data_IF_744427752408
#
_entry.id   IF_744427752408
#
_cell.length_a   1.000
_cell.length_b   1.000
_cell.length_c   1.000
_cell.angle_alpha   90.00
_cell.angle_beta   90.00
_cell.angle_gamma   90.00
#
_symmetry.space_group_name_H-M   'P 1'
#
loop_
_entity.id
_entity.type
_entity.pdbx_description
1 polymer ?
#
# COMPACT_ATOMS: atom_id res chain seq x y z
N UNK A 1 -10.45 3.70 24.62
CA UNK A 1 -10.57 4.83 23.67
C UNK A 1 -11.84 4.90 23.52
N UNK A 2 -12.35 6.65 24.00
CA UNK A 2 -13.48 6.95 23.54
C UNK A 2 -13.86 7.00 22.10
N UNK A 3 -15.22 6.04 21.69
CA UNK A 3 -15.75 6.50 20.59
C UNK A 3 -15.75 7.29 19.88
N UNK A 4 -15.67 8.94 20.48
CA UNK A 4 -15.78 10.28 19.71
C UNK A 4 -14.26 10.18 19.46
N UNK A 5 -13.29 9.94 20.04
CA UNK A 5 -11.60 9.50 19.58
C UNK A 5 -11.66 9.00 18.53
N UNK A 6 -12.07 7.89 18.36
CA UNK A 6 -12.22 7.16 17.18
C UNK A 6 -12.61 7.37 16.00
N UNK A 7 -13.91 8.16 16.01
CA UNK A 7 -14.57 8.88 14.80
C UNK A 7 -13.68 10.30 14.42
N UNK A 8 -13.10 10.76 15.82
CA UNK A 8 -12.30 12.10 15.08
C UNK A 8 -11.22 11.34 14.16
N UNK A 9 -10.54 10.42 15.05
CA UNK A 9 -9.32 9.77 13.99
C UNK A 9 -9.39 9.28 12.33
N UNK A 10 -10.66 8.28 12.36
CA UNK A 10 -11.46 7.87 11.42
C UNK A 10 -11.32 8.99 9.87
N UNK A 11 -12.03 10.21 10.51
CA UNK A 11 -12.65 11.36 9.69
C UNK A 11 -11.10 11.71 9.04
N UNK A 12 -10.28 12.17 10.29
CA UNK A 12 -8.76 12.67 10.35
C UNK A 12 -8.48 11.81 9.25
N UNK A 13 -8.32 10.64 8.88
CA UNK A 13 -7.10 9.46 8.25
C UNK A 13 -7.87 9.85 6.95
N UNK A 14 -9.16 10.49 6.42
CA UNK A 14 -10.34 9.66 5.70
C UNK A 14 -9.37 11.51 4.97
N UNK A 15 -9.60 12.59 5.23
CA UNK A 15 -9.53 13.91 4.84
C UNK A 15 -8.21 14.23 4.13
N UNK A 16 -7.06 13.45 5.33
CA UNK A 16 -5.86 13.76 5.17
C UNK A 16 -5.25 12.45 3.76
N UNK A 17 -5.69 11.53 3.58
CA UNK A 17 -5.85 11.00 2.31
C UNK A 17 -6.31 11.48 1.31
N UNK A 18 -7.30 12.13 1.23
CA UNK A 18 -8.03 12.56 -0.05
C UNK A 18 -7.58 14.13 -0.06
N UNK A 19 -7.20 14.80 0.70
CA UNK A 19 -7.12 16.36 0.54
C UNK A 19 -5.75 16.51 0.51
N UNK A 20 -4.21 15.67 0.59
CA UNK A 20 -3.30 15.44 0.55
C UNK A 20 -2.67 14.54 -0.38
N UNK A 21 -2.90 13.44 0.09
CA UNK A 21 -2.59 12.51 -0.84
C UNK A 21 -2.67 12.47 -2.39
N UNK A 22 -4.01 13.07 -3.32
CA UNK A 22 -4.44 13.67 -4.19
C UNK A 22 -3.36 14.55 -4.91
N UNK A 23 -3.31 15.53 -4.45
CA UNK A 23 -2.12 16.80 -5.14
C UNK A 23 -0.95 16.51 -5.01
N UNK A 24 -0.33 15.78 -4.07
CA UNK A 24 0.52 15.06 -3.84
C UNK A 24 1.28 13.92 -5.30
N UNK A 25 0.27 13.35 -5.36
CA UNK A 25 0.51 11.99 -6.34
C UNK A 25 0.35 13.03 -7.68
N UNK A 26 -0.63 13.84 -7.72
CA UNK A 26 -0.66 14.91 -9.15
C UNK A 26 0.47 15.24 -9.39
N UNK A 27 0.60 16.37 -8.27
CA UNK A 27 1.95 16.82 -8.45
C UNK A 27 3.93 16.20 -8.76
N UNK A 28 3.67 14.77 -8.23
CA UNK A 28 4.22 14.00 -8.39
C UNK A 28 4.91 13.43 -9.87
N UNK A 29 3.48 13.13 -10.48
CA UNK A 29 3.17 12.79 -11.95
C UNK A 29 3.75 13.98 -12.70
N UNK A 30 3.39 15.34 -12.04
CA UNK A 30 4.31 16.93 -13.47
C UNK A 30 5.35 16.62 -12.96
N UNK A 31 6.15 16.49 -12.10
CA UNK A 31 7.62 16.73 -11.58
C UNK A 31 8.11 15.40 -12.72
N UNK A 32 7.79 14.47 -12.38
CA UNK A 32 8.45 13.03 -13.23
C UNK A 32 7.95 13.59 -14.96
N UNK A 33 7.24 14.32 -15.20
CA UNK A 33 6.91 13.97 -16.78
C UNK A 33 8.24 15.63 -17.27
N UNK A 34 7.75 16.79 -16.16
CA UNK A 34 8.78 17.39 -16.51
C UNK A 34 10.26 17.64 -16.56
N UNK A 35 10.67 17.23 -15.30
CA UNK A 35 11.78 17.02 -14.56
C UNK A 35 12.55 16.01 -14.48
N UNK A 36 12.45 14.76 -15.46
CA UNK A 36 13.24 13.14 -15.19
C UNK A 36 13.98 13.64 -16.25
N UNK A 37 15.57 13.59 -15.90
CA UNK A 37 16.17 13.31 -17.50
C UNK A 37 16.10 11.97 -18.14
N UNK A 38 16.70 11.67 -19.70
CA UNK A 38 16.18 10.84 -20.09
C UNK A 38 16.78 9.41 -19.59
N UNK A 39 18.07 9.54 -19.10
CA UNK A 39 18.67 8.39 -18.27
C UNK A 39 17.93 7.48 -17.48
N UNK A 40 16.84 8.40 -17.06
CA UNK A 40 16.26 7.71 -15.56
C UNK A 40 14.69 7.48 -16.30
N UNK A 41 14.60 7.47 -17.85
CA UNK A 41 13.44 6.89 -18.34
C UNK A 41 12.50 5.20 -17.73
N UNK A 42 13.54 4.99 -17.39
CA UNK A 42 12.56 3.41 -17.00
C UNK A 42 12.30 3.65 -15.77
N UNK A 43 12.88 4.10 -14.38
CA UNK A 43 12.85 4.47 -13.36
C UNK A 43 11.33 5.67 -13.30
N UNK A 44 11.18 6.48 -13.97
CA UNK A 44 10.05 7.33 -14.13
C UNK A 44 8.26 6.69 -14.69
N UNK A 45 8.93 5.72 -15.26
CA UNK A 45 8.11 4.93 -15.48
C UNK A 45 7.39 4.14 -14.41
N UNK A 46 8.64 3.52 -13.76
CA UNK A 46 8.04 2.82 -12.00
C UNK A 46 7.46 3.81 -11.25
N UNK A 47 7.65 5.26 -11.43
CA UNK A 47 6.95 5.84 -10.66
C UNK A 47 6.14 6.25 -11.33
N UNK A 48 5.68 6.79 -12.19
CA UNK A 48 3.97 7.10 -13.39
C UNK A 48 3.10 5.89 -12.32
N UNK A 49 3.57 4.75 -12.64
CA UNK A 49 2.87 3.71 -12.51
C UNK A 49 2.30 3.85 -10.94
N UNK A 50 3.63 3.57 -10.01
CA UNK A 50 2.63 3.68 -8.56
C UNK A 50 2.34 4.82 -7.78
N UNK A 51 2.47 6.39 -8.50
CA UNK A 51 1.60 7.34 -8.22
C UNK A 51 0.16 7.09 -8.80
N UNK A 52 -0.17 6.44 -10.23
CA UNK A 52 -1.34 6.20 -10.50
C UNK A 52 -2.14 4.98 -9.96
N UNK A 53 -1.35 3.83 -9.16
CA UNK A 53 -1.97 2.86 -7.95
C UNK A 53 -1.87 3.89 -7.06
N UNK A 54 -1.46 4.58 -6.25
CA UNK A 54 -1.67 5.49 -5.49
C UNK A 54 -3.10 5.75 -5.36
N UNK A 55 -3.10 6.75 -6.67
CA UNK A 55 -4.45 7.44 -6.97
C UNK A 55 -5.63 6.43 -6.80
N UNK A 56 -5.36 5.49 -7.67
CA UNK A 56 -6.58 4.52 -7.97
C UNK A 56 -6.67 4.11 -6.44
N UNK A 57 -5.70 3.94 -5.29
CA UNK A 57 -5.69 3.59 -4.19
C UNK A 57 -7.03 4.25 -3.06
N UNK A 58 -6.66 5.55 -3.09
CA UNK A 58 -7.05 6.94 -2.66
C UNK A 58 -8.46 7.13 -2.81
N UNK A 59 -8.78 6.45 -4.45
CA UNK A 59 -10.60 6.68 -5.19
C UNK A 59 -11.43 5.08 -4.41
N UNK A 60 -10.35 4.28 -4.19
CA UNK A 60 -11.01 3.12 -3.75
C UNK A 60 -11.43 3.15 -2.30
N UNK A 61 -10.40 4.12 -1.61
CA UNK A 61 -10.23 3.82 -0.13
C UNK A 61 -11.84 5.25 -0.02
N UNK A 62 -11.80 5.92 -0.42
CA UNK A 62 -12.74 7.18 -0.37
C UNK A 62 -14.25 6.57 -0.54
N UNK A 63 -14.48 5.17 -1.13
CA UNK A 63 -15.81 4.78 -1.51
C UNK A 63 -15.52 3.67 -0.32
N UNK A 64 -14.54 2.97 0.21
CA UNK A 64 -14.46 1.54 1.25
C UNK A 64 -14.33 2.12 2.92
N UNK A 65 -13.15 2.94 2.46
CA UNK A 65 -12.46 3.12 3.96
C UNK A 65 -12.84 1.94 5.23
N UNK A 66 -11.69 0.60 4.75
CA UNK A 66 -11.78 -0.16 5.51
C UNK A 66 -11.39 -0.40 6.48
N UNK A 67 -11.19 -0.63 7.80
CA UNK A 67 -10.58 -0.70 9.04
C UNK A 67 -10.62 -2.24 9.63
N UNK A 68 -9.96 -3.04 10.09
CA UNK A 68 -9.80 -4.69 11.01
C UNK A 68 -9.86 -4.17 12.14
N UNK A 69 -11.03 -4.83 13.03
CA UNK A 69 -10.87 -4.85 14.53
C UNK A 69 -10.87 -6.37 14.73
N UNK A 70 -10.34 -6.79 15.93
CA UNK A 70 -10.69 -7.74 16.58
C UNK A 70 -11.42 -7.63 17.41
N UNK A 71 -12.78 -8.56 17.98
CA UNK A 71 -13.46 -8.66 19.22
C UNK A 71 -12.61 -8.88 20.28
N UNK A 72 -13.13 -9.34 21.71
CA UNK A 72 -12.55 -9.65 22.76
C UNK A 72 -12.40 -10.72 22.54
N UNK A 73 -12.90 -11.58 22.09
CA UNK A 73 -13.15 -12.82 21.44
C UNK A 73 -12.08 -13.60 20.68
N UNK A 74 -11.60 -12.79 19.85
CA UNK A 74 -10.42 -12.45 18.98
C UNK A 74 -11.11 -12.71 17.52
N UNK A 75 -12.15 -12.52 17.05
CA UNK A 75 -12.70 -12.87 16.03
C UNK A 75 -12.56 -11.65 15.22
N UNK A 76 -12.25 -11.84 14.31
CA UNK A 76 -12.18 -10.41 13.21
C UNK A 76 -13.53 -9.69 12.45
N UNK A 77 -13.89 -8.78 12.94
CA UNK A 77 -14.86 -7.78 12.12
C UNK A 77 -14.22 -6.59 11.19
N UNK A 78 -14.83 -6.22 10.53
CA UNK A 78 -14.48 -4.73 9.38
C UNK A 78 -15.90 -3.98 9.34
N UNK A 79 -14.88 -2.91 9.92
CA UNK A 79 -15.81 -1.82 9.93
C UNK A 79 -15.74 -0.82 8.78
N UNK A 80 -16.46 -0.01 8.44
CA UNK A 80 -16.24 1.08 7.62
C UNK A 80 -16.83 2.71 7.84
N UNK A 81 -16.01 3.26 8.65
CA UNK A 81 -16.85 4.26 9.44
C UNK A 81 -17.19 5.44 8.36
N UNK A 82 -16.36 6.00 7.72
CA UNK A 82 -16.35 6.84 6.48
C UNK A 82 -16.91 7.00 5.03
N UNK A 83 -16.82 5.53 4.59
CA UNK A 83 -17.10 5.53 3.37
C UNK A 83 -18.47 6.42 2.26
N UNK A 84 -17.82 6.33 1.39
CA UNK A 84 -19.28 6.76 0.65
C UNK A 84 -20.30 5.66 0.56
N UNK A 85 -19.84 4.50 0.11
CA UNK A 85 -20.65 3.22 0.07
C UNK A 85 -21.53 3.19 1.22
N UNK A 86 -21.03 3.57 2.72
CA UNK A 86 -21.67 3.48 3.60
C UNK A 86 -23.27 4.66 3.38
N UNK A 87 -22.86 5.57 2.86
CA UNK A 87 -24.27 6.79 2.86
C UNK A 87 -25.48 5.99 2.06
N UNK A 88 -25.04 5.16 0.58
CA UNK A 88 -25.47 4.09 0.40
C UNK A 88 -26.08 3.08 0.62
N UNK A 89 -25.48 2.34 1.78
CA UNK A 89 -25.57 0.67 2.24
C UNK A 89 -26.53 0.60 3.17
N UNK A 90 -27.67 1.91 3.54
CA UNK A 90 -28.29 2.00 4.73
C UNK A 90 -29.70 1.00 4.40
N UNK A 91 -30.19 1.35 2.48
CA UNK A 91 -31.21 1.12 2.50
C UNK A 91 -31.44 -0.35 1.53
N UNK A 92 -30.59 -0.54 0.74
CA UNK A 92 -30.90 -2.34 -0.13
C UNK A 92 -29.92 -2.19 -0.76
N UNK A 93 -28.31 -2.63 -0.23
CA UNK A 93 -27.21 -3.00 -1.01
C UNK A 93 -26.87 -4.73 -0.96
N UNK A 94 -26.77 -4.85 -2.35
CA UNK A 94 -26.03 -5.84 -2.12
C UNK A 94 -24.95 -6.61 -1.92
N UNK A 95 -24.67 -7.47 -1.60
CA UNK A 95 -23.77 -8.21 -0.72
C UNK A 95 -22.61 -8.33 -1.63
N UNK A 96 -22.78 -8.75 -2.62
CA UNK A 96 -21.87 -9.25 -3.83
C UNK A 96 -21.37 -7.77 -4.29
N UNK A 97 -21.70 -6.70 -4.44
CA UNK A 97 -21.11 -5.63 -4.71
C UNK A 97 -20.21 -4.96 -4.26
N UNK A 98 -20.37 -5.45 -2.88
CA UNK A 98 -19.71 -4.84 -1.09
C UNK A 98 -18.34 -6.17 -1.57
N UNK A 99 -18.44 -7.02 -1.75
CA UNK A 99 -17.69 -8.00 -2.23
C UNK A 99 -16.54 -7.88 -3.09
N UNK A 100 -16.70 -7.54 -4.25
CA UNK A 100 -16.22 -7.12 -5.64
C UNK A 100 -15.64 -5.52 -4.66
N UNK A 101 -15.84 -4.66 -4.33
CA UNK A 101 -15.02 -3.67 -4.31
C UNK A 101 -14.20 -3.88 -3.20
N UNK A 102 -14.09 -5.10 -2.33
CA UNK A 102 -13.43 -5.08 -1.14
C UNK A 102 -11.73 -6.17 -2.07
N UNK A 103 -12.37 -7.06 -3.00
CA UNK A 103 -11.59 -7.72 -3.52
C UNK A 103 -10.06 -6.48 -4.46
N UNK A 104 -11.22 -5.28 -5.37
CA UNK A 104 -10.66 -4.83 -6.06
C UNK A 104 -9.54 -4.10 -5.13
N UNK A 105 -10.12 -3.29 -3.71
CA UNK A 105 -9.39 -2.97 -3.03
C UNK A 105 -7.69 -3.64 -2.44
N UNK A 106 -8.42 -4.96 -2.21
CA UNK A 106 -7.36 -5.80 -1.79
C UNK A 106 -6.29 -6.24 -2.90
N UNK A 107 -6.70 -6.01 -4.07
CA UNK A 107 -6.17 -6.02 -5.33
C UNK A 107 -4.97 -5.09 -5.21
N UNK A 108 -5.42 -3.82 -5.44
CA UNK A 108 -5.09 -2.28 -5.91
C UNK A 108 -3.75 -2.26 -4.61
N UNK A 109 -4.47 -2.87 -3.25
CA UNK A 109 -3.36 -2.40 -2.27
C UNK A 109 -2.06 -3.08 -2.15
N UNK A 110 -2.27 -4.45 -2.50
CA UNK A 110 -1.46 -5.47 -2.47
C UNK A 110 -0.35 -5.38 -4.24
N UNK A 111 -0.93 -5.04 -4.87
CA UNK A 111 -0.14 -4.90 -6.18
C UNK A 111 0.65 -3.11 -6.10
N UNK A 112 0.09 -2.55 -5.74
CA UNK A 112 0.54 -1.24 -4.66
C UNK A 112 2.38 -1.38 -4.17
N UNK A 113 2.06 -2.14 -3.17
CA UNK A 113 3.09 -3.02 -2.21
C UNK A 113 4.23 -3.51 -3.20
N UNK A 114 3.61 -4.53 -4.08
CA UNK A 114 4.40 -5.18 -5.18
C UNK A 114 5.12 -3.74 -6.15
N UNK A 115 4.55 -2.78 -6.37
CA UNK A 115 5.03 -1.54 -7.18
C UNK A 115 6.04 -0.64 -6.58
N UNK A 116 6.19 -1.19 -5.09
CA UNK A 116 7.43 -0.34 -4.58
C UNK A 116 8.92 -1.19 -4.08
N UNK A 117 7.83 -2.65 -3.71
CA UNK A 117 9.44 -3.93 -4.05
C UNK A 117 9.80 -3.76 -5.31
N UNK A 118 9.36 -3.92 -6.30
CA UNK A 118 10.09 -3.82 -7.55
C UNK A 118 10.46 -2.27 -7.72
N UNK A 119 10.43 -1.36 -7.34
CA UNK A 119 11.02 0.20 -7.31
C UNK A 119 12.11 0.50 -6.02
N UNK A 120 12.20 -0.28 -5.21
CA UNK A 120 13.26 -0.97 -4.36
C UNK A 120 13.90 -1.87 -5.29
N UNK A 121 14.26 -3.15 -5.72
CA UNK A 121 14.92 -3.76 -6.47
C UNK A 121 15.65 -3.03 -7.54
N UNK A 122 14.79 -2.45 -8.15
CA UNK A 122 15.64 -1.51 -9.30
C UNK A 122 16.57 -0.51 -8.88
N UNK A 123 16.18 0.21 -7.96
CA UNK A 123 17.10 1.13 -7.57
C UNK A 123 18.83 -0.02 -6.45
N UNK A 124 18.23 -0.67 -5.83
CA UNK A 124 19.45 -1.56 -5.64
C UNK A 124 19.99 -1.86 -6.80
N UNK A 125 19.93 -2.64 -8.28
CA UNK A 125 20.16 -3.20 -8.72
C UNK A 125 21.12 -2.01 -9.76
N UNK A 126 20.42 -1.10 -9.77
CA UNK A 126 21.10 0.01 -10.66
C UNK A 126 22.01 1.19 -9.67
N UNK A 127 22.17 1.06 -8.66
CA UNK A 127 22.93 1.80 -7.47
C UNK A 127 24.01 0.89 -7.30
N UNK A 128 23.79 0.06 -6.50
CA UNK A 128 24.84 -0.87 -5.62
C UNK A 128 25.45 -2.08 -6.86
N UNK A 129 24.58 -2.64 -8.24
CA UNK A 129 25.04 -3.54 -8.96
C UNK A 129 25.39 -2.60 -10.05
N UNK A 130 25.38 -1.58 -10.46
CA UNK A 130 25.40 -1.32 -12.12
C UNK A 130 24.75 -2.13 -13.50
N UNK A 131 23.42 -2.48 -12.85
CA UNK A 131 23.24 -3.68 -13.61
C UNK A 131 21.90 -2.51 -14.40
N UNK A 132 22.25 -2.83 -15.62
CA UNK A 132 20.92 -1.86 -16.73
C UNK A 132 19.49 -2.80 -16.91
N UNK A 133 18.73 -2.67 -16.54
CA UNK A 133 17.36 -3.05 -16.37
C UNK A 133 16.97 -2.52 -17.68
N UNK A 134 16.69 -3.06 -18.56
CA UNK A 134 15.77 -3.06 -19.84
C UNK A 134 14.22 -3.05 -19.26
N UNK A 135 12.99 -2.54 -20.29
CA UNK A 135 12.01 -2.32 -20.36
C UNK A 135 11.62 -3.90 -20.35
N UNK A 136 11.78 -4.75 -20.69
CA UNK A 136 11.37 -6.28 -21.03
C UNK A 136 11.61 -6.92 -19.43
N UNK A 137 12.94 -6.31 -19.15
CA UNK A 137 12.99 -7.50 -17.60
C UNK A 137 12.55 -6.50 -16.85
N UNK A 138 11.98 -5.20 -16.79
CA UNK A 138 11.02 -4.74 -15.63
C UNK A 138 9.46 -5.13 -16.03
N UNK A 139 9.26 -5.30 -17.19
CA UNK A 139 7.42 -5.86 -17.61
C UNK A 139 7.33 -7.22 -17.33
N UNK A 140 8.34 -8.30 -17.10
CA UNK A 140 8.20 -9.47 -16.93
C UNK A 140 8.34 -9.63 -14.76
N UNK A 141 9.02 -8.52 -14.30
CA UNK A 141 8.87 -8.44 -12.96
C UNK A 141 7.36 -7.85 -12.74
N UNK A 142 7.02 -6.86 -13.29
CA UNK A 142 5.41 -6.37 -13.32
C UNK A 142 4.38 -7.73 -13.65
N UNK A 143 4.87 -8.73 -14.84
CA UNK A 143 3.89 -9.56 -14.67
C UNK A 143 3.96 -10.50 -13.92
N UNK A 144 5.45 -10.92 -13.16
CA UNK A 144 5.24 -11.79 -11.70
C UNK A 144 4.16 -11.33 -10.68
N UNK A 145 4.45 -10.54 -10.32
CA UNK A 145 4.12 -9.71 -9.04
C UNK A 145 2.40 -9.56 -9.24
N UNK A 146 1.69 -9.22 -11.22
CA UNK A 146 0.29 -9.38 -10.96
C UNK A 146 -0.16 -11.21 -10.91
N UNK A 147 0.49 -11.44 -11.57
CA UNK A 147 0.38 -13.59 -11.23
C UNK A 147 0.54 -13.96 -9.93
N UNK A 148 1.23 -13.42 -9.01
CA UNK A 148 1.60 -13.79 -8.06
C UNK A 148 0.26 -13.16 -7.10
N UNK A 149 0.08 -12.14 -7.50
CA UNK A 149 -1.07 -11.22 -6.63
C UNK A 149 -2.29 -11.93 -7.07
N UNK A 150 -2.59 -12.48 -8.02
CA UNK A 150 -4.21 -13.08 -8.72
C UNK A 150 -4.31 -14.09 -8.13
N UNK A 151 -3.36 -15.58 -7.95
CA UNK A 151 -3.53 -16.28 -7.24
C UNK A 151 -3.52 -15.96 -5.77
N UNK A 152 -3.06 -14.75 -5.31
CA UNK A 152 -2.77 -14.95 -3.71
C UNK A 152 -4.81 -14.34 -3.85
N UNK A 153 -5.78 -13.17 -4.24
CA UNK A 153 -6.47 -13.23 -4.20
C UNK A 153 -7.54 -14.19 -4.64
N UNK A 154 -7.45 -15.34 -5.67
CA UNK A 154 -8.17 -16.38 -5.73
C UNK A 154 -8.35 -17.31 -4.42
N UNK A 155 -6.72 -17.14 -4.03
CA UNK A 155 -6.84 -18.11 -2.54
C UNK A 155 -7.62 -17.24 -1.60
N UNK A 156 -7.78 -15.80 -1.52
CA UNK A 156 -8.47 -15.72 0.11
C UNK A 156 -9.49 -15.43 -0.50
N UNK A 157 -10.30 -15.10 -2.15
CA UNK A 157 -11.41 -15.79 -2.37
C UNK A 157 -12.30 -17.33 -2.28
N UNK A 158 -11.10 -18.32 -2.07
CA UNK A 158 -11.53 -19.96 -1.96
C UNK A 158 -11.63 -19.76 -0.63
N UNK A 159 -10.72 -19.12 0.16
CA UNK A 159 -10.87 -19.24 1.76
C UNK A 159 -11.91 -18.33 2.27
N UNK A 160 -12.83 -17.08 1.87
CA UNK A 160 -13.60 -16.26 2.23
C UNK A 160 -15.17 -16.67 1.94
N UNK A 161 -15.34 -17.27 0.92
CA UNK A 161 -16.37 -18.04 0.56
C UNK A 161 -17.21 -19.11 1.41
N UNK A 162 -18.25 -19.06 1.67
CA UNK A 162 -18.34 -20.28 3.17
C UNK A 162 -18.58 -21.23 1.86
N UNK A 163 -18.23 -22.25 1.43
CA UNK A 163 -18.21 -23.54 1.10
C UNK A 163 -18.17 -24.41 2.08
N UNK A 164 -19.27 -25.35 2.90
CA UNK A 164 -19.22 -26.08 4.05
C UNK A 164 -17.71 -26.73 4.29
N UNK A 165 -17.12 -26.54 4.82
CA UNK A 165 -15.37 -27.16 4.88
C UNK A 165 -14.54 -27.04 4.41
N UNK A 166 -14.70 -25.94 3.63
CA UNK A 166 -13.18 -25.45 2.48
C UNK A 166 -11.99 -24.89 3.49
N UNK A 167 -11.47 -25.36 4.70
CA UNK A 167 -9.62 -24.91 4.76
C UNK A 167 -8.89 -25.64 4.68
N UNK A 168 -7.71 -25.82 3.84
CA UNK A 168 -6.92 -26.01 4.04
C UNK A 168 -6.21 -26.26 4.90
N UNK A 169 -6.19 -27.48 6.44
CA UNK A 169 -5.22 -27.67 7.58
C UNK A 169 -3.69 -27.54 6.99
N UNK A 170 -3.16 -27.44 6.04
CA UNK A 170 -1.53 -27.60 5.31
C UNK A 170 -0.98 -26.38 5.77
N UNK A 171 -1.46 -25.07 5.69
CA UNK A 171 -0.64 -24.14 5.86
C UNK A 171 0.12 -23.58 7.01
N UNK A 172 0.28 -24.84 8.56
CA UNK A 172 0.62 -24.93 9.60
C UNK A 172 2.26 -25.39 9.71
N UNK A 173 2.30 -25.97 8.20
CA UNK A 173 3.93 -27.00 8.27
C UNK A 173 4.58 -25.40 6.80
N UNK A 174 4.13 -24.58 6.53
CA UNK A 174 4.97 -23.58 5.56
C UNK A 174 5.50 -23.02 6.40
N UNK A 175 5.79 -22.05 7.52
CA UNK A 175 6.44 -21.55 8.02
C UNK A 175 7.64 -21.82 9.25
N UNK A 176 7.78 -23.19 8.78
CA UNK A 176 9.33 -23.87 8.96
C UNK A 176 10.26 -24.14 8.04
N UNK A 177 10.26 -24.08 6.58
CA UNK A 177 10.96 -24.13 5.54
C UNK A 177 11.33 -22.96 4.76
N UNK A 178 11.34 -21.77 5.28
CA UNK A 178 11.84 -20.27 4.87
C UNK A 178 13.11 -19.89 5.54
N UNK A 179 14.28 -20.26 5.35
CA UNK A 179 15.44 -20.17 6.00
C UNK A 179 16.24 -18.90 5.22
N UNK A 180 16.00 -18.10 3.57
CA UNK A 180 16.39 -17.65 2.82
C UNK A 180 16.09 -16.15 3.51
N UNK A 181 16.32 -15.52 4.10
CA UNK A 181 15.98 -13.79 3.82
C UNK A 181 16.90 -13.10 5.65
N UNK A 182 18.01 -13.68 5.24
CA UNK A 182 19.12 -12.94 6.60
C UNK A 182 19.80 -12.57 5.80
N UNK A 183 19.78 -11.01 5.36
CA UNK A 183 21.18 -10.31 4.70
C UNK A 183 20.81 -8.70 5.11
N UNK A 184 21.84 -8.11 5.34
CA UNK A 184 21.60 -6.54 6.21
C UNK A 184 21.16 -5.63 5.07
N UNK A 185 20.48 -4.62 5.32
CA UNK A 185 19.54 -3.63 4.48
C UNK A 185 19.44 -2.76 5.37
N UNK A 186 20.62 -2.15 6.40
CA UNK A 186 19.94 -1.12 7.40
C UNK A 186 19.71 0.16 7.17
N UNK A 187 19.84 1.00 5.83
CA UNK A 187 19.57 2.38 5.13
C UNK A 187 18.87 1.96 3.86
N UNK A 188 17.77 1.26 4.10
CA UNK A 188 17.05 1.12 2.97
C UNK A 188 15.57 0.29 2.82
N UNK A 189 15.44 -0.34 4.49
CA UNK A 189 14.80 -1.46 4.89
C UNK A 189 13.50 -0.20 5.36
N UNK A 190 13.37 0.82 5.25
CA UNK A 190 12.30 1.94 6.07
C UNK A 190 10.94 1.73 5.23
N UNK A 191 10.83 2.16 4.40
CA UNK A 191 9.82 1.47 3.65
C UNK A 191 9.38 -0.08 3.61
N UNK A 192 10.05 -0.72 3.34
CA UNK A 192 10.03 -2.50 3.42
C UNK A 192 9.52 -2.78 4.74
N UNK A 193 10.02 -2.43 5.95
CA UNK A 193 9.83 -2.45 7.16
C UNK A 193 8.14 -1.93 7.23
N UNK A 194 8.42 -1.19 7.41
CA UNK A 194 6.62 -0.09 7.51
C UNK A 194 5.90 -0.51 6.70
N UNK A 195 6.12 -1.88 6.17
CA UNK A 195 5.00 -2.08 5.06
C UNK A 195 5.07 -3.87 5.33
N UNK A 196 5.85 -4.40 5.29
CA UNK A 196 6.25 -5.50 5.67
C UNK A 196 6.20 -6.04 7.29
N UNK A 197 6.02 -5.39 8.24
CA UNK A 197 6.29 -5.03 9.72
C UNK A 197 4.99 -5.03 10.30
N UNK A 198 4.05 -4.00 9.21
CA UNK A 198 2.83 -3.89 9.54
C UNK A 198 1.90 -4.60 9.20
N UNK A 199 2.08 -5.78 7.86
CA UNK A 199 1.55 -7.02 7.55
C UNK A 199 1.60 -8.27 8.63
N UNK A 200 3.29 -7.96 8.80
CA UNK A 200 3.16 -8.87 10.29
C UNK A 200 2.54 -8.40 11.22
N UNK A 201 2.32 -7.39 11.91
CA UNK A 201 1.68 -7.03 12.86
C UNK A 201 0.22 -7.32 12.93
N UNK A 202 -0.65 -7.38 11.68
CA UNK A 202 -1.53 -7.81 11.06
C UNK A 202 -2.12 -9.23 10.95
N UNK A 203 -0.78 -9.71 10.74
CA UNK A 203 -1.11 -11.38 11.08
C UNK A 203 -0.37 -12.13 12.55
N UNK A 204 0.43 -11.21 12.89
CA UNK A 204 0.93 -11.79 14.32
C UNK A 204 0.55 -11.39 15.67
N UNK A 205 -0.64 -10.18 15.91
CA UNK A 205 -1.30 -9.90 16.75
C UNK A 205 -2.56 -10.77 17.15
N UNK A 206 -2.59 -11.74 17.68
CA UNK A 206 -3.17 -12.74 17.86
C UNK A 206 -3.99 -12.44 19.15
N UNK A 207 -3.08 -11.56 20.09
CA UNK A 207 -3.91 -11.24 21.33
C UNK A 207 -5.40 -10.09 21.06
N UNK A 208 -6.19 -10.26 22.04
CA UNK A 208 -7.14 -9.66 22.18
C UNK A 208 -7.20 -8.23 23.35
N UNK A 209 -6.17 -8.20 23.55
CA UNK A 209 -6.34 -6.71 24.48
C UNK A 209 -6.66 -5.59 23.79
N UNK A 210 -7.19 -4.17 24.61
CA UNK A 210 -7.47 -2.94 24.13
C UNK A 210 -6.28 -2.22 23.39
N UNK A 211 -4.78 -2.42 24.15
CA UNK A 211 -4.11 -1.92 23.78
C UNK A 211 -3.77 -2.66 22.25
N UNK A 212 -3.36 -3.66 22.08
CA UNK A 212 -3.12 -4.26 20.71
C UNK A 212 -4.36 -3.71 19.83
N UNK A 213 -5.37 -3.62 19.95
CA UNK A 213 -6.68 -3.12 18.94
C UNK A 213 -6.16 -1.85 18.79
N UNK A 214 -5.30 -1.35 19.62
CA UNK A 214 -5.11 1.32 19.00
C UNK A 214 -4.09 0.76 18.66
N UNK A 215 -3.58 -0.28 18.70
CA UNK A 215 -2.08 -0.83 18.11
C UNK A 215 -1.97 -1.03 16.54
N UNK A 216 -3.37 -1.61 16.37
CA UNK A 216 -3.64 -2.25 14.87
C UNK A 216 -4.78 -1.33 14.06
N UNK A 217 -5.20 -0.11 14.90
CA UNK A 217 -5.77 1.16 14.10
C UNK A 217 -4.56 1.81 14.15
N UNK A 218 -3.85 2.50 14.77
CA UNK A 218 -2.29 3.56 14.23
C UNK A 218 -2.01 2.67 13.13
N UNK A 219 -1.52 1.37 13.35
CA UNK A 219 -1.29 0.60 11.82
C UNK A 219 -2.10 0.88 10.73
N UNK A 220 -3.07 0.74 10.56
CA UNK A 220 -4.08 0.73 9.57
C UNK A 220 -4.14 2.09 9.13
N UNK A 221 -4.24 3.22 9.71
CA UNK A 221 -3.36 4.57 9.78
C UNK A 221 -2.81 4.17 9.14
N UNK A 222 -1.68 4.42 9.17
CA UNK A 222 -0.37 4.28 8.74
C UNK A 222 -0.10 3.98 7.68
N UNK A 223 -0.79 2.22 7.21
CA UNK A 223 -1.52 2.06 5.73
C UNK A 223 -2.02 2.54 5.04
N UNK A 224 -3.32 3.57 5.51
CA UNK A 224 -3.90 4.51 4.66
C UNK A 224 -2.84 5.11 3.92
N UNK A 225 -1.96 5.95 4.95
CA UNK A 225 -1.25 7.49 4.39
C UNK A 225 -0.02 6.60 3.64
N UNK A 226 0.66 5.21 3.11
CA UNK A 226 0.74 5.08 2.30
C UNK A 226 1.24 6.07 0.59
N UNK A 227 0.06 5.93 0.20
CA UNK A 227 -0.22 6.89 -0.71
C UNK A 227 0.16 8.56 -0.74
N UNK A 228 0.51 8.84 0.51
CA UNK A 228 1.09 9.88 0.70
C UNK A 228 2.42 10.00 1.41
N UNK A 229 2.96 9.00 1.76
CA UNK A 229 4.20 8.64 1.91
C UNK A 229 4.85 8.34 0.73
N UNK A 230 4.50 7.69 -0.22
CA UNK A 230 5.13 7.12 -1.33
C UNK A 230 5.39 8.84 -2.46
N UNK A 231 5.16 9.76 -2.39
CA UNK A 231 5.21 10.63 -3.27
C UNK A 231 6.07 11.82 -2.54
N UNK A 232 6.25 11.47 -1.60
CA UNK A 232 7.24 12.69 -0.51
C UNK A 232 8.32 11.94 -0.56
N UNK A 233 8.56 10.61 -0.40
CA UNK A 233 9.72 9.86 -0.16
C UNK A 233 10.18 10.32 -1.94
N UNK A 234 9.69 9.86 -2.30
CA UNK A 234 10.16 9.99 -4.26
C UNK A 234 10.54 11.64 -4.01
N UNK A 235 9.83 12.68 -3.77
CA UNK A 235 10.37 13.91 -3.96
C UNK A 235 11.59 14.07 -3.07
N UNK A 236 12.00 13.86 -2.28
CA UNK A 236 13.22 14.09 -1.42
C UNK A 236 14.20 12.86 -1.58
N UNK A 237 14.14 11.79 -1.91
CA UNK A 237 15.13 11.17 -2.53
C UNK A 237 15.74 11.32 -3.75
N UNK A 238 15.16 11.87 -4.63
CA UNK A 238 15.28 12.17 -5.77
C UNK A 238 16.24 13.24 -6.24
N UNK A 239 17.12 13.83 -6.50
CA UNK A 239 17.58 15.02 -6.46
C UNK A 239 17.44 15.81 -7.67
N UNK A 240 16.88 15.53 -9.09
CA UNK A 240 16.23 16.11 -9.98
C UNK A 240 14.79 16.84 -9.49
N UNK A 241 13.72 15.85 -8.86
CA UNK A 241 12.57 16.73 -7.68
C UNK A 241 12.91 17.56 -6.77
N UNK A 242 13.82 16.82 -6.02
CA UNK A 242 14.36 17.62 -4.75
C UNK A 242 14.73 19.14 -5.33
N UNK A 243 15.67 19.23 -6.52
CA UNK A 243 16.08 20.56 -7.26
C UNK A 243 14.56 21.12 -7.52
N UNK A 244 14.30 20.97 -7.76
CA UNK A 244 12.61 21.56 -8.90
C UNK A 244 11.84 21.89 -8.03
N UNK A 245 11.50 22.02 -6.65
CA UNK A 245 11.21 22.17 -5.37
C UNK A 245 11.58 23.08 -4.46
N UNK A 246 12.71 22.62 -4.18
CA UNK A 246 13.60 23.49 -2.84
C UNK A 246 14.68 24.22 -3.69
N UNK A 247 15.30 23.96 -4.42
CA UNK A 247 16.19 24.99 -5.29
C UNK A 247 16.00 26.13 -6.30
N UNK A 248 14.67 26.18 -6.51
CA UNK A 248 14.17 27.14 -7.24
C UNK A 248 14.69 28.61 -7.16
N UNK A 249 14.97 28.25 -6.32
CA UNK A 249 16.05 30.04 -5.44
C UNK A 249 17.70 30.17 -5.60
N UNK A 250 17.95 29.04 -6.12
CA UNK A 250 19.17 28.81 -6.82
C UNK A 250 19.99 28.71 -8.39
N UNK A 251 18.85 28.58 -8.78
CA UNK A 251 18.63 28.62 -10.53
C UNK A 251 18.39 30.03 -11.29
N UNK A 252 19.01 31.08 -10.55
CA UNK A 252 19.77 32.42 -10.91
C UNK A 252 21.14 32.49 -10.54
N UNK A 253 22.10 32.26 -10.86
CA UNK A 253 23.18 33.14 -11.59
C UNK A 253 23.40 33.43 -12.76
N UNK A 254 22.66 34.89 -13.15
CA UNK A 254 23.18 35.22 -14.55
C UNK A 254 22.09 35.34 -15.70
#
# INVERSE_FOLDING_TARGET
>A
MSSVLLDILFKFDYFVCILIGFPLNILLIILIIFKTPKEMKIHSRILIQNCVLDILLLIVQMFLQAFYILDTEGNASTIFPNGILLCFMKENFNPFIFYIIRLVWAFIFYFNLHGLCVQFIYRYLVLNRNIKITFRRYLFMVSIALFVQTFYILDLIFFLMPYSNGGIKYFVNFNETWPFIQYEMETAFVPFVNQAGILFFMIYSKTSNNTTNIIRILFQILFHLTPLFNPIICVLTNTPYRNAIFNRSQINPQ
#
